data_IF_887323526246
#
_entry.id   IF_887323526246
#
_cell.length_a   1.000
_cell.length_b   1.000
_cell.length_c   1.000
_cell.angle_alpha   90.00
_cell.angle_beta   90.00
_cell.angle_gamma   90.00
#
_symmetry.space_group_name_H-M   'P 1'
#
loop_
_entity.id
_entity.type
_entity.pdbx_description
1 polymer ?
#
# COMPACT_ATOMS: atom_id res chain seq x y z
N UNK A 1 21.48 -2.84 -0.60
CA UNK A 1 20.61 -2.35 -0.80
C UNK A 1 19.68 -1.16 -0.31
N UNK A 2 18.92 -0.88 -1.08
CA UNK A 2 17.65 0.41 -0.48
C UNK A 2 15.95 -0.62 -0.75
N UNK A 3 15.04 -0.02 -0.19
CA UNK A 3 13.80 -0.43 -0.24
C UNK A 3 13.27 0.67 -1.19
N UNK A 4 12.25 0.99 -1.37
CA UNK A 4 11.35 1.68 -2.44
C UNK A 4 10.08 1.24 -2.62
N UNK A 5 9.06 2.15 -2.81
CA UNK A 5 7.77 1.87 -3.79
C UNK A 5 8.08 3.05 -4.87
N UNK A 6 7.11 2.03 -6.29
CA UNK A 6 7.60 2.60 -7.53
C UNK A 6 5.82 3.40 -7.81
N UNK A 7 6.26 4.72 -8.65
CA UNK A 7 5.23 5.40 -9.03
C UNK A 7 5.60 5.03 -10.72
N UNK A 8 4.77 4.79 -11.84
CA UNK A 8 4.47 4.87 -13.17
C UNK A 8 3.46 5.84 -13.58
N UNK A 9 3.89 6.72 -14.29
CA UNK A 9 3.66 8.14 -14.57
C UNK A 9 3.84 8.04 -16.26
N UNK A 10 2.66 7.49 -16.71
CA UNK A 10 2.13 7.75 -18.25
C UNK A 10 1.84 9.34 -18.49
N UNK A 11 1.39 9.45 -20.44
CA UNK A 11 0.63 11.04 -20.66
C UNK A 11 -1.17 10.84 -19.82
N UNK A 12 -1.31 9.36 -19.73
CA UNK A 12 -3.17 9.18 -19.63
C UNK A 12 -3.40 8.35 -18.52
N UNK A 13 -2.37 7.37 -17.72
CA UNK A 13 -2.59 6.55 -16.91
C UNK A 13 -1.36 6.74 -15.55
N UNK A 14 -1.66 6.83 -14.77
CA UNK A 14 -0.72 5.90 -13.11
C UNK A 14 -0.47 5.13 -12.42
N UNK A 15 0.26 4.41 -12.48
CA UNK A 15 -0.02 3.14 -11.25
C UNK A 15 1.02 3.75 -10.27
N UNK A 16 0.47 2.95 -8.84
CA UNK A 16 1.24 3.04 -8.09
C UNK A 16 1.25 1.55 -6.94
N UNK A 17 2.93 1.30 -7.09
CA UNK A 17 2.75 -0.07 -5.96
C UNK A 17 3.64 0.10 -4.75
N UNK A 18 2.83 -0.05 -3.56
CA UNK A 18 3.70 0.29 -2.19
C UNK A 18 4.67 -0.62 -2.19
N UNK A 19 5.21 -1.59 -2.44
CA UNK A 19 6.22 -2.33 -1.67
C UNK A 19 5.94 -3.25 -0.72
N UNK A 20 6.75 -3.66 0.42
CA UNK A 20 7.01 -3.38 1.49
C UNK A 20 6.99 -2.11 2.48
N UNK A 21 5.80 -1.71 3.50
CA UNK A 21 6.16 -0.48 4.10
C UNK A 21 5.27 -0.37 5.38
N UNK A 22 5.86 0.65 6.61
CA UNK A 22 4.97 0.98 7.41
C UNK A 22 4.49 2.19 6.90
N UNK A 23 3.04 2.26 8.17
CA UNK A 23 2.16 3.46 7.58
C UNK A 23 3.46 4.44 7.88
N UNK A 24 2.89 6.10 6.85
CA UNK A 24 3.56 6.96 7.44
C UNK A 24 2.71 7.90 6.76
N UNK A 25 1.52 8.48 7.40
CA UNK A 25 0.87 9.48 6.83
C UNK A 25 1.43 11.09 5.70
N UNK A 26 2.59 11.25 6.29
CA UNK A 26 3.09 12.42 5.92
C UNK A 26 3.84 12.69 4.79
N UNK A 27 4.25 11.02 4.73
CA UNK A 27 4.97 10.43 3.20
C UNK A 27 3.88 10.36 1.93
N UNK A 28 2.81 9.38 2.39
CA UNK A 28 1.83 9.34 1.57
C UNK A 28 0.82 10.07 0.80
N UNK A 29 0.66 11.53 2.31
CA UNK A 29 -0.04 12.62 1.69
C UNK A 29 0.98 13.33 0.75
N UNK A 30 2.51 13.85 0.31
CA UNK A 30 2.94 13.80 0.13
C UNK A 30 3.38 13.50 -1.83
N UNK A 31 3.28 12.20 -1.88
CA UNK A 31 3.24 11.37 -2.31
C UNK A 31 2.33 11.53 -3.84
N UNK A 32 0.96 11.37 -3.10
CA UNK A 32 -0.58 12.01 -3.74
C UNK A 32 -0.62 13.41 -4.01
N UNK A 33 -0.41 14.31 -3.73
CA UNK A 33 -0.34 15.59 -3.80
C UNK A 33 0.93 15.87 -5.04
N UNK A 34 1.92 15.38 -5.08
CA UNK A 34 3.33 15.32 -6.07
C UNK A 34 2.74 14.41 -7.19
N UNK A 35 2.19 13.17 -7.02
CA UNK A 35 2.49 12.22 -8.44
C UNK A 35 0.80 11.59 -8.50
N UNK A 36 -0.02 12.25 -7.50
CA UNK A 36 -1.65 11.95 -7.75
C UNK A 36 -2.39 12.28 -8.76
N UNK A 37 -3.70 12.51 -9.24
CA UNK A 37 -4.42 10.95 -8.90
C UNK A 37 -3.98 9.85 -9.55
N UNK A 38 -4.17 8.51 -8.87
CA UNK A 38 -3.49 7.31 -9.51
C UNK A 38 -4.66 6.63 -9.88
N UNK A 39 -4.33 6.19 -11.30
CA UNK A 39 -5.80 4.95 -11.94
C UNK A 39 -5.79 3.80 -10.90
N UNK A 40 -4.68 3.48 -11.07
CA UNK A 40 -4.66 1.40 -10.27
C UNK A 40 -3.65 1.71 -8.89
N UNK A 41 -3.88 1.44 -7.85
CA UNK A 41 -2.81 1.28 -6.98
C UNK A 41 -2.56 -0.19 -6.38
N UNK A 42 -1.50 -1.05 -6.07
CA UNK A 42 -1.37 -2.22 -6.15
C UNK A 42 -0.44 -1.87 -4.53
N UNK A 43 -1.52 -2.62 -3.10
CA UNK A 43 -1.15 -1.63 -1.97
C UNK A 43 -1.18 -3.01 -0.91
N UNK A 44 -0.03 -3.45 -0.31
CA UNK A 44 0.24 -4.46 0.56
C UNK A 44 -0.68 -4.36 1.41
N UNK A 45 -1.36 -5.62 1.84
CA UNK A 45 -2.16 -5.68 3.17
C UNK A 45 -1.83 -7.23 4.09
N UNK A 46 -0.86 -7.83 3.55
CA UNK A 46 -0.83 -9.22 4.30
C UNK A 46 0.45 -9.13 5.67
N UNK A 47 1.02 -9.53 6.34
CA UNK A 47 2.17 -9.52 7.35
C UNK A 47 2.37 -8.65 8.12
N UNK A 48 1.09 -7.94 8.38
CA UNK A 48 0.99 -7.26 9.58
C UNK A 48 1.08 -7.38 11.16
N UNK A 49 1.13 -8.26 11.01
CA UNK A 49 0.58 -9.29 12.86
C UNK A 49 1.90 -10.14 12.86
N UNK A 50 2.39 -10.01 14.44
CA UNK A 50 1.45 -9.17 15.49
C UNK A 50 2.22 -7.80 15.51
N UNK A 51 0.81 -6.43 15.17
CA UNK A 51 1.40 -5.30 15.48
C UNK A 51 2.86 -4.62 16.17
N UNK A 52 2.82 -5.13 17.28
CA UNK A 52 3.88 -4.34 17.87
C UNK A 52 5.47 -4.44 17.30
N UNK A 53 5.37 -5.53 16.46
CA UNK A 53 6.55 -5.64 15.51
C UNK A 53 6.32 -5.84 14.35
N UNK A 54 5.12 -5.56 13.86
CA UNK A 54 5.52 -5.57 12.20
C UNK A 54 5.05 -4.12 11.66
N UNK A 55 4.06 -3.34 12.08
CA UNK A 55 4.11 -2.33 12.00
C UNK A 55 4.85 -0.75 11.47
N UNK A 56 6.33 -1.22 11.88
CA UNK A 56 7.24 -0.33 11.02
C UNK A 56 7.91 -0.63 9.87
N UNK A 57 7.47 -2.01 9.28
CA UNK A 57 7.57 -2.69 7.99
C UNK A 57 5.96 -3.11 7.33
N UNK A 58 5.44 -3.09 7.52
CA UNK A 58 3.90 -3.98 6.98
C UNK A 58 2.64 -2.93 7.78
N UNK A 59 2.14 -2.52 6.55
CA UNK A 59 0.83 -2.21 6.89
C UNK A 59 -0.23 -3.11 7.04
N UNK A 60 -1.54 -2.41 8.04
CA UNK A 60 -2.63 -3.57 7.99
C UNK A 60 -3.58 -2.75 6.63
N UNK A 61 -4.62 -3.80 6.54
CA UNK A 61 -5.74 -3.65 6.01
C UNK A 61 -6.49 -1.81 6.27
N UNK A 62 -6.44 -1.73 7.37
CA UNK A 62 -7.21 -0.20 7.88
C UNK A 62 -5.97 1.24 7.06
N UNK A 63 -5.01 0.41 7.29
CA UNK A 63 -4.01 1.86 6.94
C UNK A 63 -3.99 1.69 4.94
N UNK A 64 -4.29 0.19 4.55
CA UNK A 64 -4.03 0.34 2.90
C UNK A 64 -4.91 1.21 2.64
N UNK A 65 -6.01 1.34 2.87
CA UNK A 65 -7.61 1.85 2.68
C UNK A 65 -6.93 3.72 2.88
N UNK A 66 -6.18 3.99 4.11
CA UNK A 66 -5.93 5.39 4.54
C UNK A 66 -4.77 6.06 3.08
N UNK A 67 -4.21 4.72 2.81
CA UNK A 67 -3.26 4.62 1.97
C UNK A 67 -3.85 5.00 0.15
N UNK A 68 -4.98 4.34 -0.04
CA UNK A 68 -5.62 4.29 -1.05
C UNK A 68 -6.50 6.50 -1.00
N UNK A 69 -6.33 6.67 -0.20
CA UNK A 69 -7.10 7.82 0.43
C UNK A 69 -5.99 9.09 -0.12
N UNK A 70 -5.44 8.79 0.46
CA UNK A 70 -4.22 9.98 0.98
C UNK A 70 -3.48 10.26 -0.70
N UNK A 71 -3.29 8.91 -1.50
CA UNK A 71 -2.74 9.01 -2.41
C UNK A 71 -3.99 9.40 -4.00
N UNK A 72 -4.86 9.84 -3.47
CA UNK A 72 -6.11 9.64 -4.09
C UNK A 72 -6.38 8.11 -5.59
N UNK A 73 -6.28 7.42 -5.02
CA UNK A 73 -5.94 5.87 -6.28
C UNK A 73 -7.64 6.18 -6.25
N UNK A 74 -8.10 6.21 -7.43
CA UNK A 74 -9.22 5.42 -8.28
C UNK A 74 -9.69 4.28 -7.76
N UNK A 75 -8.63 3.13 -7.57
CA UNK A 75 -8.70 1.93 -7.33
C UNK A 75 -7.55 1.11 -7.04
N UNK A 76 -8.01 0.08 -6.21
CA UNK A 76 -6.62 -0.60 -6.08
C UNK A 76 -6.57 -2.31 -5.33
N UNK A 77 -5.64 -2.74 -5.54
CA UNK A 77 -5.69 -3.88 -5.31
C UNK A 77 -4.64 -4.35 -4.41
N UNK A 78 -5.53 -5.15 -3.70
CA UNK A 78 -4.77 -5.56 -2.02
C UNK A 78 -3.34 -6.95 -2.75
N UNK A 79 -2.22 -6.61 -2.25
CA UNK A 79 -1.02 -7.63 -2.52
C UNK A 79 -0.72 -7.66 -1.13
N UNK A 80 0.63 -9.01 -1.34
CA UNK A 80 1.20 -9.68 -0.01
C UNK A 80 0.81 -10.01 0.54
N UNK A 81 -0.74 -10.60 0.52
CA UNK A 81 -1.24 -11.66 1.16
C UNK A 81 -1.85 -12.81 0.69
N UNK A 82 -2.05 -14.06 0.98
CA UNK A 82 -2.93 -15.15 0.55
C UNK A 82 -2.04 -16.58 -0.41
N UNK A 83 -1.14 -15.86 -0.34
CA UNK A 83 0.28 -16.73 -0.99
C UNK A 83 1.08 -17.72 0.14
N UNK A 84 1.74 -17.11 1.12
CA UNK A 84 2.91 -17.76 2.01
C UNK A 84 2.63 -17.12 3.20
N UNK A 85 2.50 -17.77 4.45
CA UNK A 85 2.56 -17.82 5.65
C UNK A 85 3.55 -17.10 6.33
N UNK A 86 3.63 -15.56 6.02
CA UNK A 86 4.68 -15.01 6.73
C UNK A 86 4.44 -13.61 8.10
N UNK A 87 3.16 -14.42 8.76
CA UNK A 87 2.60 -13.15 9.38
C UNK A 87 1.69 -14.34 9.95
N UNK A 88 0.51 -13.36 11.24
CA UNK A 88 0.01 -13.83 12.16
C UNK A 88 -1.79 -14.00 11.58
N UNK A 89 -2.04 -12.96 10.38
CA UNK A 89 -3.47 -12.88 10.23
C UNK A 89 -3.59 -13.19 8.72
N UNK A 90 -4.96 -13.71 8.53
CA UNK A 90 -5.48 -13.91 7.09
C UNK A 90 -6.07 -13.34 6.71
N UNK A 91 -6.21 -12.24 5.51
CA UNK A 91 -7.00 -11.06 5.02
C UNK A 91 -7.70 -12.28 4.01
N UNK A 92 -9.00 -11.47 3.92
CA UNK A 92 -10.31 -12.66 3.07
C UNK A 92 -10.03 -11.11 1.67
N UNK A 93 -9.65 -10.60 1.27
CA UNK A 93 -9.92 -9.56 0.09
C UNK A 93 -10.25 -8.08 0.73
N UNK A 94 -9.32 -7.40 0.12
CA UNK A 94 -9.95 -5.84 -0.21
C UNK A 94 -9.77 -5.31 -1.32
N UNK A 95 -10.83 -4.86 -1.79
CA UNK A 95 -11.20 -4.22 -3.00
C UNK A 95 -11.37 -2.93 -3.18
N UNK A 96 -11.13 -1.85 -3.37
CA UNK A 96 -11.23 -0.55 -3.05
C UNK A 96 -11.84 0.27 -4.48
#
# INVERSE_FOLDING_TARGET
SLWSSWAVVGESRRFYFTGDTGYCEREFDKLGKKLGPFDLAAISIGCYAPVWFMKSQHISPAEAVKIHQKIAAKKSIGIHWGTYEMGGNEVSFIVL
#
